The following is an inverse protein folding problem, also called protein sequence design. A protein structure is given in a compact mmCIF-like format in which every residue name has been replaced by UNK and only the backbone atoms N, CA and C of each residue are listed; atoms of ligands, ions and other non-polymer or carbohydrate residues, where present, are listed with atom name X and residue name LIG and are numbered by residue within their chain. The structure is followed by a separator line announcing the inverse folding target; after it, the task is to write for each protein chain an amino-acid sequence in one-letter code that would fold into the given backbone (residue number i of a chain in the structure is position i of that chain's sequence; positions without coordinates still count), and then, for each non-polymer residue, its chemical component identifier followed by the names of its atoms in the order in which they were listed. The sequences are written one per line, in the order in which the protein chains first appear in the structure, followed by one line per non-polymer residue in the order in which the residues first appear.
data_IF_843726211851
#
_entry.id   IF_843726211851
#
_cell.length_a   1.000
_cell.length_b   1.000
_cell.length_c   1.000
_cell.angle_alpha   90.00
_cell.angle_beta   90.00
_cell.angle_gamma   90.00
#
_symmetry.space_group_name_H-M   'P 1'
#
loop_
_entity.id
_entity.type
_entity.pdbx_description
1 polymer ?
#
# COMPACT_ATOMS: atom_id res chain seq x y z
N UNK A 1 6.09 -16.85 -21.52
CA UNK A 1 7.02 -16.63 -21.61
C UNK A 1 8.07 -16.42 -20.25
N UNK A 2 9.36 -15.84 -20.56
CA UNK A 2 10.34 -16.09 -19.44
C UNK A 2 10.05 -14.08 -19.11
N UNK A 3 10.25 -14.05 -17.88
CA UNK A 3 9.44 -12.86 -17.27
C UNK A 3 10.68 -12.47 -16.28
N UNK A 4 10.98 -11.64 -15.92
CA UNK A 4 12.06 -11.43 -15.14
C UNK A 4 11.29 -10.25 -13.89
N UNK A 5 11.82 -9.69 -12.81
CA UNK A 5 11.31 -8.30 -11.52
C UNK A 5 12.66 -7.94 -10.82
N UNK A 6 12.53 -6.64 -11.16
CA UNK A 6 12.98 -6.01 -9.16
C UNK A 6 12.50 -6.78 -7.93
N UNK A 7 12.91 -7.44 -7.63
CA UNK A 7 12.56 -8.60 -6.60
C UNK A 7 13.40 -7.56 -5.50
N UNK A 8 13.86 -6.64 -5.57
CA UNK A 8 14.91 -6.04 -4.13
C UNK A 8 13.70 -5.56 -3.37
N UNK A 9 12.25 -5.25 -3.61
CA UNK A 9 11.86 -4.81 -2.44
C UNK A 9 10.64 -5.77 -2.02
N UNK A 10 10.34 -6.71 -2.72
CA UNK A 10 9.87 -8.27 -1.91
C UNK A 10 11.06 -8.62 -1.45
N UNK A 11 12.57 -9.13 -1.30
CA UNK A 11 13.25 -9.35 -0.40
C UNK A 11 13.22 -8.56 1.00
N UNK A 12 13.27 -7.33 0.67
CA UNK A 12 14.20 -6.13 1.53
C UNK A 12 13.14 -5.47 2.38
N UNK A 13 11.78 -5.19 1.91
CA UNK A 13 10.62 -4.24 2.95
C UNK A 13 9.46 -4.43 2.92
N UNK A 14 9.51 -4.53 4.71
CA UNK A 14 8.48 -4.98 5.31
C UNK A 14 7.31 -4.04 5.04
N UNK A 15 7.02 -3.03 4.37
CA UNK A 15 5.78 -2.00 3.89
C UNK A 15 5.62 -2.28 2.80
N UNK A 16 4.65 -1.38 1.96
CA UNK A 16 3.63 -1.35 1.14
C UNK A 16 4.31 -1.91 -0.42
N UNK A 17 5.73 -1.35 -0.65
CA UNK A 17 6.35 -1.78 -1.53
C UNK A 17 6.63 -2.99 -1.63
N UNK A 18 6.96 -3.31 -0.66
CA UNK A 18 7.06 -4.78 -0.17
C UNK A 18 6.46 -6.03 -0.54
N UNK A 19 5.11 -5.69 0.54
CA UNK A 19 3.40 -6.31 0.39
C UNK A 19 2.98 -6.33 -1.41
N UNK A 20 3.05 -5.55 -2.12
CA UNK A 20 2.57 -5.11 -3.27
C UNK A 20 3.79 -6.37 -4.17
N UNK A 21 4.89 -6.77 -4.42
CA UNK A 21 5.43 -7.13 -4.56
C UNK A 21 6.40 -8.62 -4.64
N UNK A 22 5.59 -8.94 -3.57
CA UNK A 22 5.25 -10.44 -3.20
C UNK A 22 4.10 -11.15 -3.31
N UNK A 23 3.01 -10.05 -3.21
CA UNK A 23 1.55 -10.81 -3.71
C UNK A 23 1.38 -10.65 -5.15
N UNK A 24 1.85 -9.50 -5.73
CA UNK A 24 2.02 -9.67 -7.15
C UNK A 24 3.30 -10.88 -7.76
N UNK A 25 4.07 -10.93 -7.21
CA UNK A 25 4.77 -12.38 -7.71
C UNK A 25 4.18 -13.77 -7.52
N UNK A 26 3.72 -14.03 -5.98
CA UNK A 26 3.43 -15.03 -5.85
C UNK A 26 1.73 -15.16 -6.86
N UNK A 27 0.95 -14.17 -7.07
CA UNK A 27 -0.35 -14.18 -7.79
C UNK A 27 -0.06 -14.60 -9.19
N UNK A 28 0.94 -14.40 -9.85
CA UNK A 28 1.40 -14.31 -11.32
C UNK A 28 1.79 -15.96 -11.35
N UNK A 29 2.48 -16.29 -10.32
CA UNK A 29 3.34 -17.47 -10.67
C UNK A 29 2.17 -18.50 -9.90
N UNK A 30 1.05 -18.51 -9.10
CA UNK A 30 -0.04 -19.48 -8.95
C UNK A 30 -0.87 -19.42 -9.85
N UNK A 31 -1.24 -18.00 -10.80
CA UNK A 31 -2.10 -17.80 -11.71
C UNK A 31 -1.95 -18.50 -13.14
N UNK A 32 -0.58 -17.90 -13.25
CA UNK A 32 0.07 -18.20 -14.59
C UNK A 32 1.08 -19.20 -14.63
N UNK A 33 1.19 -20.52 -14.22
CA UNK A 33 2.07 -21.43 -13.56
C UNK A 33 3.09 -21.89 -15.38
N UNK A 34 2.63 -21.98 -16.66
CA UNK A 34 2.95 -22.05 -17.85
C UNK A 34 4.32 -20.97 -18.01
N UNK A 35 4.22 -19.66 -17.11
CA UNK A 35 5.70 -19.25 -17.21
C UNK A 35 7.22 -19.17 -16.00
N UNK A 36 7.89 -18.55 -16.76
CA UNK A 36 9.09 -18.90 -15.67
C UNK A 36 9.53 -17.22 -15.13
N UNK A 37 9.71 -16.97 -14.06
CA UNK A 37 9.76 -15.87 -13.21
C UNK A 37 10.90 -15.66 -12.37
N UNK A 38 11.89 -14.76 -12.52
CA UNK A 38 13.17 -14.62 -12.50
C UNK A 38 13.38 -13.44 -11.26
N UNK A 39 13.82 -13.32 -10.35
CA UNK A 39 13.27 -12.65 -9.25
C UNK A 39 14.89 -12.15 -8.90
N UNK A 40 15.50 -10.80 -9.32
CA UNK A 40 16.65 -10.59 -9.02
C UNK A 40 16.80 -9.64 -7.82
N UNK A 41 17.37 -10.22 -6.91
CA UNK A 41 17.56 -10.07 -5.90
C UNK A 41 19.22 -9.82 -5.18
N UNK A 42 19.30 -8.64 -4.67
CA UNK A 42 20.52 -8.25 -4.76
C UNK A 42 21.70 -8.66 -3.56
N UNK A 43 21.04 -9.15 -2.48
CA UNK A 43 21.21 -9.61 -1.48
C UNK A 43 20.63 -10.84 -0.87
N UNK A 44 21.07 -12.13 0.01
CA UNK A 44 20.10 -13.32 0.72
C UNK A 44 19.47 -12.13 1.85
N UNK A 45 18.43 -12.81 1.29
CA UNK A 45 17.39 -12.60 2.93
C UNK A 45 16.26 -13.29 3.30
N UNK A 46 15.57 -13.36 4.05
CA UNK A 46 15.02 -14.24 5.18
C UNK A 46 13.16 -13.64 5.32
N UNK A 47 13.01 -12.72 4.41
CA UNK A 47 12.10 -11.91 4.39
C UNK A 47 10.55 -12.25 3.49
N UNK A 48 11.91 -13.22 2.37
CA UNK A 48 10.86 -13.42 1.49
C UNK A 48 11.18 -15.01 0.81
N UNK A 49 10.38 -16.13 1.47
CA UNK A 49 10.91 -17.17 0.36
C UNK A 49 10.09 -17.78 -0.88
N UNK A 50 10.84 -18.13 -1.80
CA UNK A 50 10.29 -18.63 -3.01
C UNK A 50 9.63 -19.45 -3.11
N UNK A 51 8.01 -19.65 -3.13
CA UNK A 51 7.76 -21.23 -3.43
C UNK A 51 6.61 -21.32 -4.63
N UNK A 52 7.42 -22.33 -4.96
CA UNK A 52 7.05 -22.31 -6.34
C UNK A 52 8.14 -23.12 -7.46
N UNK A 53 7.80 -23.94 -8.52
CA UNK A 53 8.66 -24.67 -9.40
C UNK A 53 9.25 -23.54 -10.66
N UNK A 54 8.19 -22.49 -10.88
CA UNK A 54 8.45 -22.38 -11.92
C UNK A 54 9.29 -20.41 -11.53
N UNK A 55 9.60 -20.29 -9.91
CA UNK A 55 10.79 -19.09 -9.72
C UNK A 55 11.87 -19.56 -9.43
N UNK A 56 12.37 -18.49 -9.78
CA UNK A 56 14.02 -18.25 -9.67
C UNK A 56 14.81 -16.99 -9.84
N UNK A 57 15.31 -17.31 -8.51
CA UNK A 57 16.09 -16.50 -7.50
C UNK A 57 17.32 -15.82 -8.57
N UNK A 58 17.42 -14.78 -8.85
CA UNK A 58 18.72 -14.60 -9.18
C UNK A 58 19.56 -13.54 -8.57
N UNK A 59 21.38 -13.58 -8.69
CA UNK A 59 21.98 -13.13 -7.56
C UNK A 59 23.41 -12.91 -7.99
N UNK A 60 23.76 -11.18 -7.77
CA UNK A 60 25.01 -10.79 -8.04
C UNK A 60 26.00 -12.47 -7.89
N UNK A 61 27.09 -12.17 -8.67
CA UNK A 61 28.01 -13.34 -8.56
C UNK A 61 28.56 -12.83 -6.45
N UNK A 62 28.96 -13.65 -5.66
CA UNK A 62 29.38 -13.91 -4.31
C UNK A 62 30.82 -12.85 -4.21
N UNK A 63 31.35 -12.89 -5.18
CA UNK A 63 33.03 -12.25 -4.89
C UNK A 63 32.39 -10.62 -5.13
N UNK A 64 31.06 -10.22 -5.87
CA UNK A 64 30.95 -8.83 -6.22
C UNK A 64 30.42 -8.10 -4.48
N UNK A 65 31.45 -6.71 -4.86
CA UNK A 65 31.74 -5.59 -3.80
C UNK A 65 30.37 -5.43 -3.47
N UNK A 66 29.67 -5.13 -1.76
CA UNK A 66 28.27 -4.59 -1.97
C UNK A 66 28.12 -2.96 -2.45
N UNK A 67 29.34 -2.36 -2.83
CA UNK A 67 28.87 -1.23 -3.12
C UNK A 67 28.71 -1.44 -5.08
N UNK A 68 29.21 -2.64 -5.65
CA UNK A 68 29.02 -2.81 -7.18
C UNK A 68 27.53 -3.83 -7.30
N UNK A 69 26.66 -4.22 -5.93
CA UNK A 69 25.33 -4.76 -5.99
C UNK A 69 24.39 -3.70 -7.00
N UNK A 70 24.63 -2.72 -6.66
CA UNK A 70 23.46 -1.82 -7.01
C UNK A 70 23.59 -1.59 -8.50
N UNK A 71 25.04 -1.65 -9.11
CA UNK A 71 25.42 -1.59 -10.61
C UNK A 71 25.35 -2.38 -11.07
N UNK A 72 25.29 -3.70 -10.36
CA UNK A 72 24.37 -5.08 -10.81
C UNK A 72 23.11 -5.09 -11.48
N UNK A 73 22.50 -4.83 -10.22
CA UNK A 73 20.49 -4.36 -10.63
C UNK A 73 20.34 -3.47 -11.66
N UNK A 74 21.08 -2.55 -11.77
CA UNK A 74 20.60 -1.28 -12.80
C UNK A 74 21.07 -1.49 -14.19
N UNK A 75 22.27 -2.39 -14.08
CA UNK A 75 23.16 -2.36 -15.24
C UNK A 75 23.65 -3.95 -16.05
N UNK A 76 24.37 -4.50 -15.36
CA UNK A 76 25.33 -5.64 -15.84
C UNK A 76 24.09 -6.59 -15.28
N UNK A 77 22.88 -7.02 -14.80
CA UNK A 77 21.77 -8.14 -14.99
C UNK A 77 21.41 -7.90 -16.28
N UNK A 78 21.36 -6.76 -17.19
CA UNK A 78 20.56 -7.54 -18.60
C UNK A 78 21.23 -8.37 -19.18
N UNK A 79 22.86 -8.61 -19.35
CA UNK A 79 23.30 -9.72 -20.12
C UNK A 79 22.97 -11.12 -19.15
N UNK A 80 23.02 -11.51 -18.43
CA UNK A 80 22.22 -12.43 -17.40
C UNK A 80 20.96 -12.93 -18.07
N UNK A 81 19.98 -12.02 -18.17
CA UNK A 81 18.85 -11.46 -18.34
C UNK A 81 18.36 -12.26 -19.81
N UNK A 82 19.45 -11.64 -20.76
CA UNK A 82 19.37 -12.01 -22.16
C UNK A 82 19.74 -13.06 -22.58
N UNK A 83 20.98 -13.88 -21.96
CA UNK A 83 21.44 -15.42 -21.68
C UNK A 83 20.80 -16.34 -20.83
N UNK A 84 19.77 -15.95 -20.16
CA UNK A 84 18.57 -16.87 -19.71
C UNK A 84 17.57 -16.39 -20.62
N UNK A 85 17.33 -15.98 -21.64
CA UNK A 85 16.20 -15.97 -22.85
C UNK A 85 15.06 -14.83 -21.76
N UNK A 86 15.13 -13.98 -20.87
CA UNK A 86 14.21 -13.28 -21.07
C UNK A 86 13.83 -13.01 -21.89
N UNK A 87 12.43 -12.47 -21.66
CA UNK A 87 11.39 -11.67 -22.91
C UNK A 87 10.83 -10.25 -22.42
N UNK A 88 10.37 -9.92 -21.17
CA UNK A 88 10.06 -9.31 -20.36
C UNK A 88 10.81 -8.75 -18.76
N UNK A 89 10.93 -7.29 -18.79
CA UNK A 89 11.58 -7.14 -17.91
C UNK A 89 10.46 -5.92 -16.96
N UNK A 90 10.16 -6.62 -15.43
CA UNK A 90 9.15 -5.58 -14.55
C UNK A 90 9.84 -5.07 -13.70
N UNK A 91 10.08 -4.05 -13.49
CA UNK A 91 10.64 -2.82 -12.43
C UNK A 91 9.40 -2.88 -11.65
N UNK A 92 9.17 -3.16 -9.96
CA UNK A 92 8.25 -3.04 -9.50
C UNK A 92 8.18 -2.25 -8.62
N UNK A 93 9.06 -0.89 -8.76
CA UNK A 93 9.07 -0.03 -7.85
C UNK A 93 10.07 0.65 -8.51
N UNK A 94 9.62 1.74 -9.83
CA UNK A 94 9.43 2.81 -10.11
C UNK A 94 10.86 3.00 -10.70
N UNK A 95 11.86 1.83 -11.01
CA UNK A 95 13.19 1.66 -11.54
C UNK A 95 13.47 0.49 -12.71
N UNK A 96 14.04 0.49 -13.95
CA UNK A 96 14.44 -0.35 -14.67
C UNK A 96 15.78 -0.41 -15.12
N UNK A 97 16.68 -1.47 -15.31
CA UNK A 97 17.66 -1.65 -15.69
C UNK A 97 18.24 -0.64 -16.90
N UNK A 98 19.41 -0.38 -16.98
CA UNK A 98 19.84 0.62 -18.43
C UNK A 98 20.24 -0.49 -19.52
N UNK A 99 19.59 -0.55 -20.36
CA UNK A 99 20.02 -1.37 -21.52
C UNK A 99 19.02 -2.44 -22.06
N UNK A 100 17.77 -2.74 -21.39
CA UNK A 100 16.99 -3.93 -22.27
C UNK A 100 17.05 -3.51 -23.52
N UNK A 101 16.63 -2.62 -23.87
CA UNK A 101 16.08 -2.23 -25.53
C UNK A 101 17.15 -2.86 -26.37
N UNK A 102 18.31 -2.90 -25.58
CA UNK A 102 19.60 -3.09 -26.57
C UNK A 102 19.79 -4.78 -26.53
N UNK A 103 18.89 -5.39 -26.19
CA UNK A 103 18.80 -6.57 -26.08
C UNK A 103 17.24 -7.69 -26.06
N UNK A 104 16.42 -6.81 -26.52
CA UNK A 104 15.22 -6.73 -27.09
C UNK A 104 14.34 -7.35 -25.82
N UNK A 105 14.54 -6.64 -24.58
CA UNK A 105 13.75 -7.19 -23.53
C UNK A 105 12.69 -6.27 -23.16
N UNK A 106 11.74 -6.31 -23.82
CA UNK A 106 10.34 -5.58 -23.19
C UNK A 106 10.51 -4.89 -22.14
N UNK A 107 9.84 -4.41 -21.56
CA UNK A 107 10.19 -3.46 -20.50
C UNK A 107 8.95 -2.55 -19.86
N UNK A 108 8.44 -3.20 -18.37
CA UNK A 108 7.49 -2.30 -17.94
C UNK A 108 7.94 -1.94 -16.32
N UNK A 109 6.90 -0.77 -15.88
CA UNK A 109 7.56 -0.25 -14.90
C UNK A 109 6.31 0.02 -14.19
N UNK A 110 5.94 -0.21 -13.01
CA UNK A 110 5.25 0.24 -11.96
C UNK A 110 5.55 1.29 -11.12
N UNK A 111 4.44 2.31 -10.74
CA UNK A 111 4.88 3.60 -10.86
C UNK A 111 3.64 3.58 -9.17
N UNK A 112 3.85 3.92 -8.58
CA UNK A 112 3.13 4.15 -6.64
C UNK A 112 2.59 5.14 -6.78
N UNK A 113 3.14 6.10 -6.88
CA UNK A 113 3.06 7.29 -6.57
C UNK A 113 4.06 8.84 -6.64
N UNK A 114 3.69 10.03 -6.72
CA UNK A 114 4.16 10.98 -6.73
C UNK A 114 4.28 12.21 -6.02
N UNK A 115 4.26 11.78 -4.63
CA UNK A 115 4.11 12.61 -3.66
C UNK A 115 4.98 13.18 -3.38
N UNK A 116 5.81 12.77 -3.72
CA UNK A 116 7.36 13.45 -3.68
C UNK A 116 7.43 14.79 -4.94
N UNK A 117 6.70 14.94 -5.68
CA UNK A 117 6.69 16.13 -6.22
C UNK A 117 5.11 16.76 -6.04
N UNK A 118 4.39 16.34 -5.34
CA UNK A 118 2.87 17.15 -4.58
C UNK A 118 3.10 17.88 -3.40
N UNK A 119 4.16 16.94 -2.95
CA UNK A 119 4.35 17.70 -1.57
C UNK A 119 5.70 17.47 -1.05
N UNK A 120 6.50 18.40 -2.05
CA UNK A 120 8.36 18.37 -1.82
C UNK A 120 9.04 18.71 -0.63
N UNK A 121 8.12 19.88 0.20
CA UNK A 121 8.53 20.49 1.59
C UNK A 121 9.01 18.54 2.39
N UNK A 122 8.23 17.51 1.74
CA UNK A 122 8.17 16.28 3.14
C UNK A 122 9.28 15.11 2.37
N UNK A 123 10.40 16.23 1.70
CA UNK A 123 11.61 14.99 1.01
C UNK A 123 12.57 15.97 1.11
N UNK A 124 13.85 15.42 1.39
CA UNK A 124 15.35 15.91 0.70
C UNK A 124 15.34 16.06 -0.30
N UNK A 125 15.79 17.57 -0.56
CA UNK A 125 16.27 18.01 -2.26
C UNK A 125 17.20 17.05 -2.44
N UNK A 126 18.02 16.48 -2.64
CA UNK A 126 18.85 15.31 -2.89
C UNK A 126 18.16 14.06 -3.19
N UNK A 127 17.57 13.82 -2.73
CA UNK A 127 16.41 12.55 -2.49
C UNK A 127 15.62 12.91 -3.78
N UNK A 128 14.78 13.84 -3.88
CA UNK A 128 13.88 14.54 -5.06
C UNK A 128 14.88 14.47 -6.26
N UNK A 129 16.00 14.79 -6.76
CA UNK A 129 16.33 14.83 -7.68
C UNK A 129 16.78 13.47 -8.30
N UNK A 130 16.99 12.32 -6.89
CA UNK A 130 17.83 11.21 -7.35
C UNK A 130 16.14 10.52 -8.09
N UNK A 131 15.42 10.88 -7.33
CA UNK A 131 13.40 10.24 -8.04
C UNK A 131 13.65 10.88 -8.99
N UNK A 132 13.58 12.21 -9.60
CA UNK A 132 12.90 12.35 -10.43
C UNK A 132 13.92 11.87 -11.69
N UNK A 133 15.29 11.43 -11.68
CA UNK A 133 16.17 11.15 -12.67
C UNK A 133 15.44 10.22 -12.71
N UNK A 134 15.52 8.83 -11.75
CA UNK A 134 15.12 7.81 -12.28
C UNK A 134 13.26 7.51 -12.69
N UNK A 135 12.35 7.93 -12.28
CA UNK A 135 11.41 8.60 -13.11
C UNK A 135 11.54 8.93 -14.51
N UNK A 136 11.83 9.90 -14.69
CA UNK A 136 12.19 10.07 -16.31
C UNK A 136 13.06 9.34 -16.40
N UNK A 137 13.97 8.66 -16.46
CA UNK A 137 14.93 7.34 -17.12
C UNK A 137 13.91 5.90 -17.44
N UNK A 138 13.04 5.75 -16.48
CA UNK A 138 11.96 4.75 -16.64
C UNK A 138 10.72 5.00 -17.59
N UNK A 139 10.43 5.86 -16.93
CA UNK A 139 9.28 6.56 -18.42
C UNK A 139 9.62 6.55 -19.96
N UNK A 140 11.27 7.09 -20.22
CA UNK A 140 11.41 7.55 -21.32
C UNK A 140 11.61 6.09 -22.03
N UNK A 141 11.83 5.24 -21.28
CA UNK A 141 12.58 3.76 -21.50
C UNK A 141 11.56 2.53 -21.74
N UNK A 142 11.05 2.20 -20.44
CA UNK A 142 10.06 1.36 -20.33
C UNK A 142 8.71 1.80 -21.60
N UNK A 143 8.61 0.47 -22.28
CA UNK A 143 7.85 -0.07 -23.42
C UNK A 143 6.43 0.27 -23.06
N UNK A 144 5.71 -0.09 -21.22
CA UNK A 144 4.75 0.24 -20.66
C UNK A 144 5.27 0.95 -19.12
N UNK A 145 3.82 1.37 -18.98
CA UNK A 145 4.19 1.93 -17.17
C UNK A 145 2.22 1.37 -16.86
N UNK A 146 2.74 1.02 -15.60
CA UNK A 146 1.85 0.34 -14.83
C UNK A 146 1.60 1.28 -13.71
N UNK A 147 0.26 2.08 -13.86
CA UNK A 147 -0.20 3.11 -12.39
C UNK A 147 -0.63 2.55 -11.95
N UNK A 148 -0.57 2.82 -10.30
CA UNK A 148 -1.70 1.95 -9.65
C UNK A 148 -2.58 2.46 -9.15
N UNK A 149 -3.07 3.85 -9.37
CA UNK A 149 -4.01 4.36 -9.89
C UNK A 149 -4.65 5.28 -10.68
N UNK A 150 -5.82 6.28 -11.41
CA UNK A 150 -5.89 6.88 -11.84
C UNK A 150 -5.54 8.13 -11.28
N UNK A 151 -5.60 8.54 -10.49
CA UNK A 151 -4.62 9.37 -9.87
C UNK A 151 -3.13 9.22 -10.07
N UNK A 152 -2.31 8.57 -9.99
CA UNK A 152 -1.50 8.16 -10.10
C UNK A 152 -0.65 8.45 -12.03
N UNK A 153 -1.92 8.08 -12.77
CA UNK A 153 -1.69 8.25 -13.81
C UNK A 153 -2.05 9.72 -14.34
N UNK A 154 -2.68 10.60 -14.11
CA UNK A 154 -2.96 11.90 -13.83
C UNK A 154 -1.33 12.41 -13.61
N UNK A 155 -1.04 12.42 -12.31
CA UNK A 155 0.52 12.62 -11.71
C UNK A 155 1.52 12.36 -12.89
N UNK A 156 1.06 11.32 -13.23
CA UNK A 156 2.53 11.05 -14.35
C UNK A 156 2.82 11.80 -15.61
N UNK A 157 1.36 12.34 -15.51
CA UNK A 157 1.30 13.00 -17.02
C UNK A 157 1.20 14.70 -17.00
N UNK A 158 0.97 14.84 -15.84
CA UNK A 158 0.37 16.38 -15.31
C UNK A 158 2.37 17.07 -14.99
N UNK A 159 3.21 15.98 -14.25
CA UNK A 159 4.70 16.32 -13.81
C UNK A 159 5.33 15.92 -15.17
N UNK A 160 5.25 14.89 -15.66
CA UNK A 160 6.22 14.19 -16.29
C UNK A 160 5.97 14.41 -17.91
N UNK A 161 4.51 14.77 -18.41
CA UNK A 161 3.97 14.83 -19.71
C UNK A 161 4.42 13.41 -20.46
N UNK A 162 4.09 12.23 -19.38
CA UNK A 162 4.18 10.99 -19.82
C UNK A 162 2.93 10.63 -20.95
N UNK A 163 3.43 9.73 -22.00
CA UNK A 163 2.73 9.54 -23.01
C UNK A 163 1.70 8.39 -22.49
N UNK A 164 -0.19 8.87 -22.36
CA UNK A 164 -0.48 8.17 -21.96
C UNK A 164 -0.99 6.95 -22.58
N UNK A 165 -0.68 6.58 -23.60
CA UNK A 165 -0.66 5.62 -24.40
C UNK A 165 0.07 4.39 -23.76
N UNK A 166 0.91 5.13 -23.28
CA UNK A 166 1.73 3.80 -22.70
C UNK A 166 1.39 3.10 -20.98
N UNK A 167 0.39 4.03 -20.64
CA UNK A 167 0.05 4.10 -19.51
C UNK A 167 -0.87 3.33 -19.32
N UNK A 168 -0.86 1.69 -18.29
CA UNK A 168 -2.08 1.24 -18.28
C UNK A 168 -2.03 1.22 -16.26
N UNK A 169 -3.99 1.41 -16.07
CA UNK A 169 -3.71 1.64 -14.66
C UNK A 169 -4.26 -0.13 -14.23
N UNK A 170 -3.43 -0.47 -13.28
CA UNK A 170 -3.41 -1.93 -12.50
C UNK A 170 -3.43 -1.73 -11.26
N UNK A 171 -4.60 -1.18 -10.64
CA UNK A 171 -4.86 -1.36 -9.04
C UNK A 171 -3.99 -2.31 -8.62
N UNK A 172 -3.72 -2.25 -7.12
CA UNK A 172 -2.92 -2.96 -6.43
C UNK A 172 -4.18 -3.62 -5.65
N UNK A 173 -3.57 -4.84 -4.79
CA UNK A 173 -4.46 -5.57 -4.34
C UNK A 173 -4.32 -5.33 -2.41
N UNK A 174 -5.52 -5.58 -1.77
CA UNK A 174 -5.39 -5.97 -0.48
C UNK A 174 -4.92 -7.61 -0.13
N UNK A 175 -4.28 -7.42 1.08
CA UNK A 175 -4.21 -8.77 1.73
C UNK A 175 -5.27 -9.97 1.99
N UNK A 176 -5.62 -10.73 1.15
CA UNK A 176 -6.76 -11.57 1.59
C UNK A 176 -7.40 -12.25 2.71
N UNK A 177 -6.76 -12.02 4.19
CA UNK A 177 -7.02 -12.25 5.14
C UNK A 177 -7.19 -11.25 5.79
N UNK A 178 -7.77 -10.21 5.24
CA UNK A 178 -8.46 -8.82 5.70
C UNK A 178 -10.00 -9.63 5.31
N UNK A 179 -10.14 -10.63 4.42
CA UNK A 179 -11.68 -11.02 4.12
C UNK A 179 -12.46 -12.16 4.49
N UNK A 180 -11.10 -12.76 5.42
CA UNK A 180 -11.40 -14.32 6.21
C UNK A 180 -12.13 -13.91 7.48
N UNK A 181 -13.51 -14.30 7.24
CA UNK A 181 -14.29 -14.29 8.87
C UNK A 181 -13.37 -14.82 10.00
N UNK A 182 -13.00 -13.67 11.02
CA UNK A 182 -12.36 -14.26 12.07
C UNK A 182 -13.48 -14.90 13.10
N UNK A 183 -13.55 -15.82 13.91
CA UNK A 183 -14.25 -16.49 14.62
C UNK A 183 -14.02 -15.53 16.31
N UNK A 184 -15.20 -15.38 16.69
CA UNK A 184 -15.46 -14.25 18.02
C UNK A 184 -14.52 -14.59 19.14
N UNK A 185 -13.92 -16.23 19.16
CA UNK A 185 -12.99 -16.14 20.33
C UNK A 185 -11.85 -15.74 19.92
N UNK A 186 -11.19 -15.81 18.76
CA UNK A 186 -10.32 -15.26 18.08
C UNK A 186 -10.27 -13.64 18.33
N UNK A 187 -11.57 -12.87 18.35
CA UNK A 187 -11.92 -11.92 18.28
C UNK A 187 -11.46 -11.21 19.76
N UNK A 188 -12.14 -11.66 20.50
CA UNK A 188 -12.44 -11.60 21.87
C UNK A 188 -10.46 -11.78 22.79
N UNK A 189 -10.02 -13.02 22.09
CA UNK A 189 -8.86 -13.27 22.05
C UNK A 189 -7.71 -11.97 22.05
N UNK A 190 -7.53 -11.32 20.71
CA UNK A 190 -7.19 -10.24 20.50
C UNK A 190 -7.32 -8.89 21.25
N UNK A 191 -9.12 -9.26 20.93
CA UNK A 191 -9.40 -7.43 22.29
C UNK A 191 -8.64 -7.64 23.13
N UNK A 192 -9.10 -8.52 23.96
CA UNK A 192 -8.09 -9.16 25.49
C UNK A 192 -6.67 -8.67 25.16
N UNK A 193 -5.93 -9.56 24.31
CA UNK A 193 -4.58 -9.44 24.36
C UNK A 193 -3.78 -7.76 23.83
N UNK A 194 -4.47 -7.19 23.40
CA UNK A 194 -4.26 -5.57 23.11
C UNK A 194 -5.24 -4.49 23.91
N UNK A 195 -5.63 -5.59 24.82
CA UNK A 195 -6.74 -4.27 25.86
C UNK A 195 -7.29 -3.37 24.99
N UNK A 196 -8.22 -3.82 24.10
CA UNK A 196 -8.73 -3.00 22.79
C UNK A 196 -10.28 -2.23 23.70
N UNK A 197 -10.71 -1.09 23.43
CA UNK A 197 -12.07 -1.38 24.15
C UNK A 197 -13.55 -2.21 23.03
N UNK A 198 -14.55 -2.08 23.82
CA UNK A 198 -15.86 -2.92 23.67
C UNK A 198 -15.90 -2.34 21.99
N UNK A 199 -15.98 -1.34 21.93
CA UNK A 199 -16.46 0.04 20.50
C UNK A 199 -15.17 1.13 20.46
N UNK A 200 -14.77 0.91 19.21
CA UNK A 200 -13.36 1.93 19.07
C UNK A 200 -13.60 2.52 17.52
N UNK A 201 -12.91 3.74 17.28
CA UNK A 201 -12.31 4.17 16.38
C UNK A 201 -10.92 3.63 15.53
N UNK A 202 -11.00 2.87 14.24
CA UNK A 202 -9.70 2.32 14.14
C UNK A 202 -8.48 3.35 13.32
N UNK A 203 -7.47 3.97 13.47
CA UNK A 203 -6.58 4.51 12.88
C UNK A 203 -5.43 3.52 12.19
N UNK A 204 -5.26 3.52 10.64
CA UNK A 204 -3.91 2.75 10.71
C UNK A 204 -2.95 3.52 9.61
N UNK A 205 -1.52 3.59 9.70
CA UNK A 205 -0.49 3.84 9.23
C UNK A 205 0.09 4.80 9.99
N UNK A 206 1.34 5.39 8.74
CA UNK A 206 2.22 6.32 9.69
C UNK A 206 1.89 7.41 10.14
N UNK A 207 2.07 8.12 11.29
CA UNK A 207 1.56 9.03 11.94
C UNK A 207 2.17 10.06 11.27
N UNK A 208 1.98 11.01 10.18
CA UNK A 208 2.64 11.65 9.60
C UNK A 208 1.36 13.12 8.85
N UNK A 209 1.69 14.16 8.75
CA UNK A 209 0.82 14.83 7.99
C UNK A 209 -0.43 14.79 6.98
N UNK A 210 0.02 14.27 6.43
CA UNK A 210 -1.00 13.62 4.89
C UNK A 210 -1.64 12.72 5.26
N UNK A 211 -1.11 11.70 6.36
CA UNK A 211 -2.47 10.71 6.80
C UNK A 211 -3.68 11.27 7.89
N UNK A 212 -3.01 12.69 8.18
CA UNK A 212 -4.14 13.67 8.81
C UNK A 212 -4.80 12.79 10.16
N UNK A 213 -4.15 12.84 10.85
CA UNK A 213 -4.64 11.70 11.70
C UNK A 213 -5.47 12.88 13.22
N UNK A 214 -4.38 14.30 13.27
CA UNK A 214 -4.69 15.51 13.92
C UNK A 214 -6.46 16.01 13.41
N UNK A 215 -6.73 16.01 12.28
CA UNK A 215 -7.88 16.54 11.72
C UNK A 215 -9.14 15.37 12.49
N UNK A 216 -8.39 13.89 12.41
CA UNK A 216 -9.55 13.04 13.47
C UNK A 216 -9.78 13.57 15.09
N UNK A 217 -8.29 13.85 15.62
CA UNK A 217 -8.72 13.97 16.73
C UNK A 217 -9.56 15.35 17.05
N UNK A 218 -9.33 16.55 15.89
CA UNK A 218 -10.12 17.64 15.83
C UNK A 218 -11.53 17.63 15.71
N UNK A 219 -12.02 16.62 15.02
CA UNK A 219 -13.54 16.13 15.00
C UNK A 219 -13.76 15.05 16.21
N UNK A 220 -13.10 14.49 17.17
CA UNK A 220 -13.11 13.63 17.76
C UNK A 220 -13.15 15.01 19.29
N UNK A 221 -12.77 15.87 19.26
CA UNK A 221 -13.06 17.39 19.77
C UNK A 221 -14.38 17.63 20.33
N UNK A 222 -15.13 17.74 18.91
CA UNK A 222 -15.98 18.71 18.36
C UNK A 222 -17.65 17.71 19.28
N UNK A 223 -16.94 16.70 19.40
CA UNK A 223 -18.23 15.59 20.16
C UNK A 223 -18.67 15.88 21.28
N UNK A 224 -19.83 15.31 21.50
CA UNK A 224 -20.19 15.57 23.16
C UNK A 224 -19.70 14.39 23.87
N UNK A 225 -19.10 14.01 24.84
CA UNK A 225 -18.63 12.78 25.60
C UNK A 225 -19.18 11.70 25.47
N UNK A 226 -20.57 11.58 25.19
CA UNK A 226 -21.45 10.66 25.46
C UNK A 226 -21.36 10.19 23.80
N UNK A 227 -21.06 10.80 23.00
CA UNK A 227 -21.13 10.38 21.42
C UNK A 227 -19.75 10.07 21.07
N UNK A 228 -18.45 10.39 22.13
CA UNK A 228 -17.20 10.13 21.74
C UNK A 228 -17.17 8.27 21.74
N UNK A 229 -16.56 7.66 21.11
CA UNK A 229 -15.92 6.32 21.34
C UNK A 229 -14.12 6.26 20.86
N UNK A 230 -13.92 5.63 21.75
CA UNK A 230 -11.99 5.19 21.65
C UNK A 230 -11.38 5.42 20.45
N UNK A 231 -10.29 5.80 20.32
CA UNK A 231 -9.79 5.75 18.80
C UNK A 231 -8.54 4.85 18.94
N UNK A 232 -8.22 3.88 18.57
CA UNK A 232 -7.02 3.39 18.39
C UNK A 232 -6.69 3.51 17.14
N UNK A 233 -4.84 3.89 17.54
CA UNK A 233 -4.27 4.16 16.55
C UNK A 233 -2.87 3.63 16.43
N UNK A 234 -2.73 2.36 15.21
CA UNK A 234 -1.92 1.60 14.83
C UNK A 234 -1.09 2.21 14.19
N UNK A 235 0.77 2.53 14.40
CA UNK A 235 1.24 3.22 13.48
C UNK A 235 2.46 4.21 14.51
N UNK A 236 3.49 4.72 13.69
CA UNK A 236 4.81 5.12 14.21
C UNK A 236 4.77 6.90 13.88
N UNK A 237 5.33 7.73 14.12
CA UNK A 237 5.53 9.19 13.84
C UNK A 237 6.73 9.69 14.42
N UNK A 238 7.22 10.82 14.02
CA UNK A 238 7.93 11.58 14.36
C UNK A 238 7.18 13.52 14.77
N UNK A 239 7.77 14.24 14.47
CA UNK A 239 7.43 15.61 14.75
C UNK A 239 5.79 15.45 14.95
N UNK A 240 5.11 15.25 13.58
CA UNK A 240 3.85 15.31 13.20
C UNK A 240 2.83 14.59 14.12
N UNK A 241 3.40 13.53 14.78
CA UNK A 241 2.83 12.66 16.33
C UNK A 241 3.20 13.41 16.89
N UNK A 242 4.08 14.25 17.65
CA UNK A 242 4.10 15.44 18.74
C UNK A 242 2.92 16.84 18.69
N UNK A 243 2.74 16.72 17.50
CA UNK A 243 1.58 17.95 17.25
C UNK A 243 0.24 17.34 17.89
N UNK A 244 -0.14 15.92 17.09
CA UNK A 244 -1.09 15.48 17.71
C UNK A 244 -1.10 15.27 19.00
N UNK A 245 -0.19 14.82 19.92
CA UNK A 245 -0.17 14.46 21.21
C UNK A 245 -0.39 15.86 21.99
N UNK A 246 0.34 16.95 21.51
CA UNK A 246 0.18 18.47 22.25
C UNK A 246 -1.32 18.83 22.08
N UNK A 247 -1.91 18.61 20.93
CA UNK A 247 -3.16 19.19 20.97
C UNK A 247 -4.23 17.87 21.78
N UNK A 248 -4.10 16.75 22.25
CA UNK A 248 -4.39 15.66 22.76
C UNK A 248 -4.56 16.20 24.20
N UNK A 249 -3.39 16.27 24.67
CA UNK A 249 -3.22 17.37 26.20
C UNK A 249 -4.07 18.58 26.16
N UNK A 250 -3.88 19.51 25.54
CA UNK A 250 -4.41 20.47 25.47
C UNK A 250 -6.32 20.46 25.57
N UNK A 251 -7.03 19.56 25.02
CA UNK A 251 -8.20 18.85 24.68
C UNK A 251 -8.56 18.46 26.00
N UNK A 252 -8.16 17.70 26.68
CA UNK A 252 -7.77 16.46 27.68
C UNK A 252 -8.30 15.40 26.66
N UNK A 253 -8.00 14.55 26.16
CA UNK A 253 -8.23 14.03 25.08
C UNK A 253 -7.17 12.65 25.19
N UNK A 254 -6.17 12.72 26.66
CA UNK A 254 -5.04 11.39 26.12
C UNK A 254 -5.80 10.13 26.19
N UNK A 255 -6.81 10.53 27.13
CA UNK A 255 -7.25 9.17 27.29
C UNK A 255 -8.22 8.19 26.34
N UNK A 256 -9.11 9.29 25.64
CA UNK A 256 -10.18 8.93 24.72
C UNK A 256 -9.22 8.29 22.83
N UNK A 257 -7.70 8.14 23.39
CA UNK A 257 -6.52 7.94 22.07
C UNK A 257 -5.76 6.84 22.23
N UNK A 258 -5.56 6.08 22.19
CA UNK A 258 -4.63 4.70 22.28
C UNK A 258 -3.41 4.78 21.41
N UNK A 259 -2.43 4.77 21.50
CA UNK A 259 -1.48 4.84 20.64
C UNK A 259 -0.70 3.42 20.76
N UNK A 260 -1.71 2.44 19.76
CA UNK A 260 -1.54 0.84 20.09
C UNK A 260 0.18 0.61 20.04
N UNK A 261 0.97 1.22 19.02
CA UNK A 261 2.10 0.73 18.38
C UNK A 261 3.01 1.66 19.45
N UNK A 262 2.86 2.41 20.49
CA UNK A 262 4.16 2.84 21.53
C UNK A 262 3.56 2.09 22.13
N UNK A 263 2.75 1.16 22.96
CA UNK A 263 2.75 0.13 24.26
C UNK A 263 4.05 -0.72 23.89
N UNK A 264 4.81 -0.79 24.89
CA UNK A 264 6.07 -1.69 25.09
C UNK A 264 5.90 -2.96 25.15
N UNK A 265 4.94 -3.77 25.39
CA UNK A 265 4.52 -4.91 24.96
C UNK A 265 4.35 -5.26 23.27
N UNK A 266 3.81 -4.32 22.66
CA UNK A 266 3.68 -4.33 21.29
C UNK A 266 4.77 -4.53 20.38
N UNK A 267 6.03 -3.40 21.09
CA UNK A 267 6.82 -3.51 20.07
C UNK A 267 7.70 -4.29 20.15
N UNK A 268 7.73 -5.66 21.03
CA UNK A 268 8.41 -6.82 21.03
C UNK A 268 7.06 -8.04 20.53
N UNK A 269 5.96 -7.89 19.97
CA UNK A 269 4.77 -9.05 19.83
C UNK A 269 5.14 -9.16 18.30
N UNK A 270 6.31 -10.12 17.91
CA UNK A 270 6.24 -10.52 16.39
C UNK A 270 4.72 -10.20 15.06
N UNK A 271 3.74 -11.03 16.19
CA UNK A 271 1.90 -11.30 15.57
C UNK A 271 1.72 -9.09 15.07
N UNK A 272 1.85 -8.80 16.04
CA UNK A 272 1.89 -7.30 16.02
C UNK A 272 2.97 -6.87 14.94
N UNK A 273 4.32 -7.14 14.99
CA UNK A 273 5.22 -6.31 14.41
C UNK A 273 4.78 -6.76 12.35
N UNK A 274 4.19 -7.95 12.44
CA UNK A 274 4.40 -8.74 10.85
C UNK A 274 3.14 -9.15 10.31
N UNK A 275 2.01 -7.70 11.49
CA UNK A 275 0.73 -7.86 10.64
C UNK A 275 -0.59 -8.55 10.73
N UNK A 276 0.01 -9.77 11.51
CA UNK A 276 -0.75 -10.75 11.83
C UNK A 276 -2.22 -11.04 12.29
N UNK A 277 -1.86 -10.18 13.20
CA UNK A 277 -3.97 -9.92 14.72
C UNK A 277 -4.13 -8.95 13.76
N UNK A 278 -4.26 -7.75 12.66
CA UNK A 278 -4.55 -6.82 12.36
C UNK A 278 -5.44 -6.96 11.78
N UNK A 279 -5.86 -8.28 10.61
CA UNK A 279 -6.97 -8.69 10.03
C UNK A 279 -8.36 -8.37 11.06
N UNK A 280 -7.86 -9.31 12.73
CA UNK A 280 -8.83 -9.51 13.57
C UNK A 280 -9.08 -7.95 14.73
N UNK A 281 -7.87 -7.46 14.46
CA UNK A 281 -8.26 -5.53 15.47
C UNK A 281 -8.97 -4.69 14.24
N UNK A 282 -9.18 -5.30 12.85
CA UNK A 282 -10.06 -4.38 11.86
C UNK A 282 -11.58 -4.86 12.44
N UNK A 283 -12.05 -6.48 12.33
CA UNK A 283 -13.07 -6.70 12.69
C UNK A 283 -13.56 -6.69 14.03
N UNK A 284 -13.08 -6.04 14.69
CA UNK A 284 -13.10 -5.48 16.33
C UNK A 284 -13.60 -3.81 15.97
N UNK A 285 -13.39 -3.30 15.06
CA UNK A 285 -13.26 -1.90 15.27
C UNK A 285 -15.17 -1.75 14.83
N UNK A 286 -15.44 -0.36 15.34
CA UNK A 286 -16.79 0.22 14.88
C UNK A 286 -16.22 0.71 13.40
N UNK A 287 -15.35 1.44 13.03
CA UNK A 287 -15.11 1.89 11.62
C UNK A 287 -13.62 2.08 11.84
N UNK A 288 -13.26 1.94 10.25
CA UNK A 288 -12.02 2.52 9.99
C UNK A 288 -11.52 3.72 9.59
N UNK A 289 -11.44 4.87 10.09
CA UNK A 289 -11.34 6.39 9.34
C UNK A 289 -9.57 6.25 9.36
N UNK A 290 -9.99 7.10 7.90
CA UNK A 290 -8.83 7.15 7.07
C UNK A 290 -8.96 8.55 6.14
N UNK A 291 -8.75 9.75 6.36
CA UNK A 291 -9.19 10.91 6.10
C UNK A 291 -7.70 11.31 5.57
N UNK A 292 -6.92 10.67 4.86
CA UNK A 292 -5.95 11.08 4.06
C UNK A 292 -5.55 12.55 3.40
N UNK A 293 -5.55 13.19 2.72
CA UNK A 293 -4.48 14.06 1.90
C UNK A 293 -4.59 13.69 1.06
N UNK A 294 -3.54 12.90 0.71
CA UNK A 294 -3.14 11.99 -0.50
C UNK A 294 -2.87 10.96 -0.19
N UNK A 295 -2.88 10.09 -1.16
CA UNK A 295 -2.34 8.65 -0.93
C UNK A 295 -1.88 8.26 -2.92
N UNK A 296 -1.15 7.42 -3.02
CA UNK A 296 -1.07 6.35 -4.29
C UNK A 296 -2.03 5.52 -4.67
N UNK A 297 -2.71 4.85 -3.12
CA UNK A 297 -3.61 3.78 -3.86
C UNK A 297 -4.97 4.06 -2.67
N UNK A 298 -4.25 3.46 -1.41
CA UNK A 298 -5.14 3.58 -0.22
C UNK A 298 -5.05 2.20 0.54
N UNK A 299 -4.65 1.22 0.69
CA UNK A 299 -4.45 -0.27 1.02
C UNK A 299 -5.67 -0.31 2.21
N UNK A 300 -5.01 0.55 3.03
CA UNK A 300 -6.44 0.67 4.38
C UNK A 300 -7.55 0.85 4.43
N UNK A 301 -7.87 1.74 3.31
CA UNK A 301 -9.27 1.73 2.65
C UNK A 301 -9.74 0.52 2.67
N UNK A 302 -9.32 -0.55 1.81
CA UNK A 302 -9.47 -1.68 0.94
C UNK A 302 -9.47 -2.98 2.50
N UNK A 303 -8.65 -2.60 2.86
CA UNK A 303 -8.56 -3.82 4.71
C UNK A 303 -9.83 -3.45 5.25
N UNK A 304 -10.36 -2.36 5.16
CA UNK A 304 -11.31 -2.12 5.75
C UNK A 304 -12.62 -2.58 5.25
N UNK A 305 -12.57 -2.53 4.07
CA UNK A 305 -13.94 -2.70 3.15
C UNK A 305 -13.62 -4.43 3.08
N UNK A 306 -13.09 -5.18 3.00
CA UNK A 306 -12.31 -6.50 2.66
C UNK A 306 -12.96 -6.86 4.58
N UNK A 307 -12.50 -6.53 5.34
CA UNK A 307 -13.08 -6.87 6.95
C UNK A 307 -14.45 -6.28 7.02
N UNK A 308 -15.71 -6.01 6.33
CA UNK A 308 -16.85 -5.74 6.55
C UNK A 308 -16.93 -4.30 7.73
N UNK A 309 -16.36 -4.21 7.27
CA UNK A 309 -16.19 -2.48 8.78
C UNK A 309 -16.44 -1.19 8.05
N UNK A 310 -17.16 -0.12 8.39
CA UNK A 310 -17.25 0.76 8.15
C UNK A 310 -15.54 2.07 7.77
N UNK A 311 -15.91 1.92 6.85
CA UNK A 311 -15.03 3.06 6.38
C UNK A 311 -14.81 4.35 5.78
N UNK A 312 -13.92 5.35 6.96
CA UNK A 312 -14.84 6.87 6.09
C UNK A 312 -12.99 6.92 5.71
N UNK A 313 -13.18 8.17 4.43
CA UNK A 313 -12.25 8.20 4.40
C UNK A 313 -11.93 9.88 3.61
N UNK A 314 -11.56 10.30 2.23
CA UNK A 314 -11.47 11.48 2.11
C UNK A 314 -11.82 11.31 0.66
N UNK A 315 -12.28 12.88 0.38
CA UNK A 315 -12.75 12.86 -1.08
C UNK A 315 -11.42 13.20 -2.35
N UNK A 316 -10.79 13.19 -1.71
CA UNK A 316 -9.86 13.25 -2.95
C UNK A 316 -8.48 12.51 -2.62
N UNK A 317 -7.52 12.68 -4.19
CA UNK A 317 -6.59 11.98 -4.64
C UNK A 317 -7.26 10.83 -5.42
N UNK A 318 -6.78 9.40 -5.39
CA UNK A 318 -6.96 8.01 -5.42
C UNK A 318 -8.06 6.98 -4.19
N UNK A 319 -8.47 8.08 -3.18
CA UNK A 319 -9.27 7.49 -2.29
C UNK A 319 -10.72 6.78 -2.50
N UNK A 320 -11.59 7.81 -3.52
CA UNK A 320 -12.47 7.41 -4.02
C UNK A 320 -12.59 6.24 -5.05
N UNK A 321 -11.15 6.00 -5.38
CA UNK A 321 -10.74 4.54 -6.48
C UNK A 321 -10.95 3.52 -5.63
N UNK A 322 -10.83 3.79 -4.36
CA UNK A 322 -10.11 2.15 -3.13
C UNK A 322 -11.53 2.05 -2.82
N UNK A 323 -12.13 3.23 -2.13
CA UNK A 323 -13.65 3.58 -1.13
C UNK A 323 -14.65 3.26 -2.39
N UNK A 324 -14.60 3.30 -3.52
CA UNK A 324 -16.11 3.27 -4.05
C UNK A 324 -17.23 3.50 -3.03
N UNK A 325 -18.51 2.99 -3.68
CA UNK A 325 -19.83 3.32 -3.10
C UNK A 325 -19.85 2.88 -1.82
N UNK A 326 -18.85 2.00 -1.25
CA UNK A 326 -19.08 1.66 0.17
C UNK A 326 -18.38 2.36 1.46
N UNK A 327 -17.58 3.60 0.78
CA UNK A 327 -17.28 4.12 1.99
C UNK A 327 -17.96 5.93 1.93
N UNK A 328 -17.58 5.96 3.26
CA UNK A 328 -18.03 7.36 3.79
C UNK A 328 -17.21 8.76 3.39
N UNK A 329 -17.46 9.46 2.78
CA UNK A 329 -16.73 10.44 2.47
C UNK A 329 -16.48 11.89 2.98
N UNK A 330 -15.39 12.56 2.88
CA UNK A 330 -15.92 13.85 3.90
C UNK A 330 -14.46 14.32 2.88
N UNK A 331 -14.01 15.91 3.10
CA UNK A 331 -13.35 16.43 3.13
C UNK A 331 -12.17 17.03 4.11
N UNK A 332 -11.05 16.28 3.85
CA UNK A 332 -10.01 15.65 4.80
C UNK A 332 -9.60 17.07 5.94
N UNK A 333 -10.37 18.29 4.93
CA UNK A 333 -9.73 19.44 5.46
C UNK A 333 -11.07 20.54 6.30
N UNK A 334 -12.04 19.47 6.89
CA UNK A 334 -13.00 19.64 7.41
C UNK A 334 -13.54 19.10 8.95
N UNK A 335 -12.88 18.98 9.63
CA UNK A 335 -13.07 18.32 10.65
C UNK A 335 -14.60 17.69 11.34
N UNK A 336 -15.51 18.78 11.38
CA UNK A 336 -16.62 19.05 11.21
C UNK A 336 -17.74 18.33 10.75
N UNK A 337 -17.19 17.89 9.52
CA UNK A 337 -17.73 17.01 7.95
C UNK A 337 -17.30 15.59 8.98
N UNK A 338 -16.42 15.41 9.10
CA UNK A 338 -15.34 14.03 10.08
C UNK A 338 -16.39 13.71 11.10
N UNK A 339 -16.57 14.52 12.49
CA UNK A 339 -17.53 14.37 13.40
C UNK A 339 -18.94 14.21 13.27
N UNK A 340 -19.67 14.77 11.91
CA UNK A 340 -21.33 14.39 11.44
C UNK A 340 -20.79 12.93 11.33
N UNK A 341 -19.85 12.71 10.12
CA UNK A 341 -19.80 11.22 9.93
C UNK A 341 -19.93 10.02 10.85
N UNK A 342 -18.96 10.20 11.79
CA UNK A 342 -18.55 9.67 13.01
C UNK A 342 -19.94 9.79 13.94
N UNK A 343 -21.10 10.26 13.92
CA UNK A 343 -22.16 10.10 14.74
C UNK A 343 -22.97 9.67 13.54
N UNK A 344 -22.69 10.06 12.41
CA UNK A 344 -23.86 8.72 11.36
C UNK A 344 -23.39 7.29 11.58
N UNK A 345 -21.87 7.14 11.50
CA UNK A 345 -21.65 5.78 11.20
C UNK A 345 -22.03 5.23 13.13
N UNK A 346 -22.34 5.69 14.12
CA UNK A 346 -22.52 5.13 15.14
C UNK A 346 -23.94 5.12 15.39
N UNK A 347 -25.10 5.89 14.71
CA UNK A 347 -26.73 5.73 15.05
C UNK A 347 -27.14 5.60 13.77
N UNK A 348 -26.87 5.44 12.58
CA UNK A 348 -27.24 5.31 11.17
C UNK A 348 -27.09 3.41 10.83
N UNK A 349 -27.52 2.68 11.52
CA UNK A 349 -27.20 1.37 11.23
C UNK A 349 -27.91 0.60 10.03
N UNK A 350 -28.76 1.51 9.21
CA UNK A 350 -29.30 1.04 8.13
C UNK A 350 -28.32 1.75 6.82
N UNK A 351 -27.84 2.44 6.94
CA UNK A 351 -27.21 3.27 6.51
C UNK A 351 -25.35 2.42 6.30
N UNK A 352 -24.97 2.17 7.54
CA UNK A 352 -23.92 1.35 7.35
C UNK A 352 -23.71 0.14 7.22
N UNK A 353 -25.32 -0.82 7.44
CA UNK A 353 -25.34 -1.75 6.71
C UNK A 353 -24.92 -1.53 5.16
N UNK A 354 -26.10 -0.62 4.69
CA UNK A 354 -25.66 -0.99 3.05
C UNK A 354 -24.32 -0.39 2.44
N UNK A 355 -23.62 0.28 3.12
CA UNK A 355 -22.32 0.95 2.82
C UNK A 355 -21.37 -0.32 3.01
N UNK A 356 -21.28 -0.93 3.96
CA UNK A 356 -20.37 -2.24 4.31
C UNK A 356 -20.79 -3.18 2.57
N UNK A 357 -22.19 -3.84 2.60
CA UNK A 357 -22.28 -4.74 1.52
C UNK A 357 -22.11 -3.93 -0.07
N UNK A 358 -22.20 -2.54 0.05
CA UNK A 358 -21.62 -1.83 -1.14
C UNK A 358 -20.06 -2.23 -1.13
N UNK A 359 -19.67 -2.00 -0.68
CA UNK A 359 -18.21 -1.36 0.15
C UNK A 359 -17.24 -2.97 -0.19
N UNK A 360 -17.96 -4.28 0.55
CA UNK A 360 -17.74 -5.73 -0.07
C UNK A 360 -17.35 -6.33 -1.59
N UNK A 361 -18.84 -5.68 -2.50
CA UNK A 361 -18.80 -5.86 -3.52
C UNK A 361 -18.03 -5.05 -4.22
N UNK A 362 -17.20 -3.84 -4.08
CA UNK A 362 -16.75 -2.93 -4.40
C UNK A 362 -15.42 -3.25 -4.27
N UNK A 363 -14.79 -4.07 -3.52
CA UNK A 363 -13.87 -4.61 -2.97
C UNK A 363 -13.07 -5.60 -3.45
N UNK A 364 -13.86 -6.55 -4.37
CA UNK A 364 -13.65 -7.61 -4.42
C UNK A 364 -12.81 -7.52 -6.28
N UNK A 365 -12.87 -6.26 -6.83
CA UNK A 365 -12.11 -6.42 -7.82
C UNK A 365 -10.81 -6.14 -7.63
N UNK A 366 -10.24 -5.73 -5.97
CA UNK A 366 -8.87 -5.95 -5.99
C UNK A 366 -8.50 -7.54 -5.11
N UNK A 367 -8.67 -8.42 -6.07
CA UNK A 367 -8.46 -9.42 -4.75
C UNK A 367 -7.42 -9.25 -5.69
N UNK A 368 -5.76 -10.42 -5.47
CA UNK A 368 -4.43 -10.31 -5.92
C UNK A 368 -4.44 -10.80 -7.16
N UNK A 369 -5.76 -12.08 -7.58
CA UNK A 369 -5.58 -12.24 -8.70
C UNK A 369 -6.14 -11.49 -9.94
N UNK A 370 -7.11 -10.43 -9.68
CA UNK A 370 -7.57 -9.50 -10.45
C UNK A 370 -6.24 -8.51 -10.80
N UNK A 371 -5.50 -7.69 -10.25
CA UNK A 371 -4.15 -7.59 -9.97
C UNK A 371 -3.46 -8.34 -10.89
N UNK A 372 -3.21 -9.54 -10.67
CA UNK A 372 -2.33 -10.38 -11.68
C UNK A 372 -2.69 -10.22 -13.03
N UNK A 373 -4.21 -11.07 -13.27
CA UNK A 373 -4.48 -10.94 -14.74
C UNK A 373 -4.43 -9.35 -15.21
N UNK A 374 -4.30 -8.45 -14.83
CA UNK A 374 -4.46 -7.23 -15.06
C UNK A 374 -3.07 -6.52 -15.74
N UNK A 375 -2.11 -7.06 -14.75
CA UNK A 375 -0.72 -7.13 -15.24
C UNK A 375 -0.10 -8.02 -16.59
N UNK A 376 -0.76 -9.22 -16.54
CA UNK A 376 -0.41 -10.16 -17.45
C UNK A 376 -1.03 -9.48 -18.92
N UNK A 377 -2.07 -9.22 -18.66
CA UNK A 377 -2.71 -8.38 -19.54
C UNK A 377 -1.27 -7.46 -20.87
N UNK A 378 -1.40 -6.28 -19.42
CA UNK A 378 -0.12 -5.68 -19.90
C UNK A 378 1.13 -6.97 -20.60
N UNK A 379 1.52 -7.54 -20.45
CA UNK A 379 2.83 -8.06 -20.53
C UNK A 379 2.32 -9.16 -22.06
N UNK A 380 1.11 -9.41 -22.24
CA UNK A 380 0.78 -9.80 -23.63
C UNK A 380 0.53 -8.50 -24.70
N UNK A 381 0.30 -7.12 -24.26
CA UNK A 381 0.37 -5.90 -25.33
C UNK A 381 2.28 -5.90 -25.90
N UNK A 382 3.00 -6.45 -25.06
CA UNK A 382 4.50 -6.64 -25.56
C UNK A 382 5.20 -7.66 -26.18
N UNK A 383 4.50 -9.19 -25.64
CA UNK A 383 5.51 -10.21 -25.78
C UNK A 383 4.16 -10.89 -26.20
N UNK A 384 4.01 -11.41 -27.27
CA UNK A 384 3.33 -12.23 -28.43
C UNK A 384 3.42 -13.84 -27.84
N UNK A 385 2.77 -14.37 -27.36
CA UNK A 385 3.11 -15.92 -27.59
C UNK A 385 3.40 -16.87 -28.52
#
# INVERSE_FOLDING_TARGET
MRIAFDAKRAFHNGTGLGHYSRTLINSLATGFPQHHYFLLNPKPSSVFSITGPNLQELRPPSQLPGLLRGYWRTKSCVQELADQGVQLYHGLSHEIPIGLYKKSIASVVTMHDLIFERYPHQYKWADRKIYRAKFKFALRHADRVIAISEQTKRDLIEFYQADPTKIRVCYQSCNPLFGTTIATEEKDRIRNKYKLPAQFFLSVGSIIERKNLLAVCQALSLLKKEDRLPLVVIGSGGAYKKKVETFLHEKGLEQEVILLSDQPENKKDSAFLTARDLPAIYQNATALLYPSIFEGFGIPVLEGLFSRIPVLTSTVSCLPEAGGPGAFYVDPFQPEQIAEQLISITTNAEEVKKKIELGWQHAQQFLPMQTAKAVMQVYHELVID
#
